data_IF_594682815755
#
_entry.id   IF_594682815755
#
_cell.length_a   1.000
_cell.length_b   1.000
_cell.length_c   1.000
_cell.angle_alpha   90.00
_cell.angle_beta   90.00
_cell.angle_gamma   90.00
#
_symmetry.space_group_name_H-M   'P 1'
#
loop_
_entity.id
_entity.type
_entity.pdbx_description
1 polymer ?
#
# COMPACT_ATOMS: atom_id res chain seq x y z
N UNK A 1 11.62 13.90 -1.21
CA UNK A 1 12.24 12.98 -1.71
C UNK A 1 10.88 12.52 -2.54
N UNK A 2 11.05 11.20 -3.51
CA UNK A 2 9.49 10.55 -3.52
C UNK A 2 10.01 9.26 -3.70
N UNK A 3 9.21 8.54 -3.17
CA UNK A 3 9.23 6.37 -3.04
C UNK A 3 9.71 6.19 -4.37
N UNK A 4 9.21 6.51 -5.42
CA UNK A 4 9.28 6.23 -7.03
C UNK A 4 10.67 6.35 -7.48
N UNK A 5 11.25 7.03 -6.71
CA UNK A 5 12.26 7.24 -7.22
C UNK A 5 13.42 5.98 -6.60
N UNK A 6 13.02 5.15 -5.66
CA UNK A 6 13.59 3.85 -4.83
C UNK A 6 13.66 3.12 -5.78
N UNK A 7 14.55 2.72 -6.69
CA UNK A 7 14.61 1.68 -7.78
C UNK A 7 15.13 0.01 -7.58
N UNK A 8 15.98 0.13 -6.22
CA UNK A 8 16.07 -0.87 -5.06
C UNK A 8 15.69 -1.31 -4.03
N UNK A 9 14.29 -0.30 -3.94
CA UNK A 9 13.48 -0.89 -2.97
C UNK A 9 12.64 -1.88 -3.55
N UNK A 10 12.86 -3.48 -2.78
CA UNK A 10 12.19 -4.55 -2.75
C UNK A 10 11.47 -5.31 -1.91
N UNK A 11 11.53 -4.77 -0.83
CA UNK A 11 10.37 -4.53 0.37
C UNK A 11 9.84 -3.08 1.08
N UNK A 12 8.87 -3.26 1.19
CA UNK A 12 8.26 -1.45 2.18
C UNK A 12 7.36 -2.21 3.06
N UNK A 13 7.40 -1.83 4.20
CA UNK A 13 5.87 -1.99 5.09
C UNK A 13 5.59 -0.96 5.71
N UNK A 14 4.74 -0.76 6.09
CA UNK A 14 4.29 0.70 6.47
C UNK A 14 2.93 0.01 7.56
N UNK A 15 3.20 0.88 9.27
CA UNK A 15 2.87 0.06 9.91
C UNK A 15 2.19 1.18 11.10
N UNK A 16 1.06 1.17 11.73
CA UNK A 16 0.27 1.55 12.88
C UNK A 16 0.85 3.30 12.73
N UNK A 17 0.23 3.59 11.36
CA UNK A 17 -0.12 4.81 10.94
C UNK A 17 -1.34 5.47 11.36
N UNK A 18 -1.52 6.43 12.40
CA UNK A 18 -2.65 7.06 13.17
C UNK A 18 -3.47 8.02 12.16
N UNK A 19 -2.78 8.28 11.25
CA UNK A 19 -3.14 10.08 10.78
C UNK A 19 -3.87 9.28 9.68
N UNK A 20 -4.45 9.92 8.75
CA UNK A 20 -5.37 9.57 7.49
C UNK A 20 -3.55 9.51 6.52
N UNK A 21 -3.34 8.90 5.59
CA UNK A 21 -2.11 8.73 5.00
C UNK A 21 -2.69 8.03 3.20
N UNK A 22 -2.14 9.44 2.21
CA UNK A 22 -2.11 9.05 1.35
C UNK A 22 -0.92 8.49 0.45
N UNK A 23 -1.19 7.35 -0.08
CA UNK A 23 -0.15 6.74 -1.02
C UNK A 23 0.85 7.80 -2.17
N UNK A 24 1.54 8.26 -2.18
CA UNK A 24 2.13 9.36 -3.19
C UNK A 24 1.78 8.52 -4.88
N UNK A 25 1.67 8.74 -5.61
CA UNK A 25 1.57 8.78 -6.88
C UNK A 25 2.87 8.12 -7.52
N UNK A 26 3.62 8.80 -7.28
CA UNK A 26 5.11 8.09 -7.51
C UNK A 26 5.00 6.30 -6.78
N UNK A 27 4.82 6.13 -6.21
CA UNK A 27 4.76 4.36 -6.26
C UNK A 27 4.64 4.06 -7.15
N UNK A 28 4.00 4.03 -8.47
CA UNK A 28 3.86 3.61 -9.52
C UNK A 28 4.94 3.37 -10.48
N UNK A 29 5.69 4.02 -10.32
CA UNK A 29 7.62 4.14 -10.80
C UNK A 29 8.43 2.92 -10.10
N UNK A 30 8.31 2.92 -8.55
CA UNK A 30 9.07 1.70 -7.96
C UNK A 30 8.97 0.61 -8.55
N UNK A 31 9.96 0.19 -9.93
CA UNK A 31 9.93 -1.01 -10.58
C UNK A 31 10.55 -2.31 -9.88
N UNK A 32 11.24 -1.98 -8.71
CA UNK A 32 11.77 -3.05 -8.02
C UNK A 32 10.83 -3.64 -6.76
N UNK A 33 10.12 -3.17 -6.25
CA UNK A 33 9.07 -3.08 -5.18
C UNK A 33 8.47 -4.57 -5.46
N UNK A 34 8.67 -5.79 -4.59
CA UNK A 34 8.38 -7.38 -4.93
C UNK A 34 7.34 -7.02 -3.28
N UNK A 35 7.62 -6.33 -2.60
CA UNK A 35 6.34 -6.78 -1.24
C UNK A 35 6.35 -5.57 -0.34
N UNK A 36 4.87 -5.66 -0.86
CA UNK A 36 4.47 -3.75 -0.08
C UNK A 36 2.94 -4.62 1.35
N UNK A 37 3.75 -4.30 2.41
CA UNK A 37 2.82 -4.47 3.49
C UNK A 37 2.18 -3.16 4.30
N UNK A 38 0.96 -2.74 4.06
CA UNK A 38 0.61 -1.95 4.88
C UNK A 38 -0.18 -2.63 6.09
N UNK A 39 -0.34 -2.05 7.05
CA UNK A 39 -1.18 -3.09 8.24
C UNK A 39 -1.08 -1.91 9.37
N UNK A 40 -3.01 -1.35 9.92
CA UNK A 40 -2.96 -0.69 10.89
C UNK A 40 -2.81 1.00 10.56
N UNK A 41 -2.83 1.11 9.41
CA UNK A 41 -2.66 2.77 8.60
C UNK A 41 -4.17 2.75 7.72
N UNK A 42 -4.71 4.42 8.19
CA UNK A 42 -5.54 5.09 7.61
C UNK A 42 -4.92 5.41 6.59
N UNK A 43 -5.32 4.23 5.69
CA UNK A 43 -5.12 4.91 4.24
C UNK A 43 -6.43 5.07 3.57
N UNK A 44 -6.44 7.04 3.30
CA UNK A 44 -7.53 6.96 2.53
C UNK A 44 -8.07 6.84 1.09
N UNK A 45 -6.46 6.37 -0.03
CA UNK A 45 -6.52 5.77 -1.07
C UNK A 45 -5.12 4.86 -1.37
N UNK A 46 -5.80 3.86 -2.45
CA UNK A 46 -4.34 3.37 -2.95
C UNK A 46 -4.85 3.97 -4.38
N UNK A 47 -3.14 4.39 -4.88
CA UNK A 47 -3.53 5.51 -6.40
C UNK A 47 -3.38 4.27 -7.59
N UNK A 48 -3.93 4.70 -8.72
CA UNK A 48 -3.95 3.67 -9.82
C UNK A 48 -2.85 3.74 -10.60
N UNK A 49 -1.65 4.12 -9.82
CA UNK A 49 -0.61 4.06 -10.78
C UNK A 49 0.31 2.76 -10.17
N UNK A 50 -0.36 2.06 -8.71
CA UNK A 50 -0.03 1.13 -8.20
C UNK A 50 0.07 -0.09 -9.08
N UNK A 51 -0.74 -0.10 -10.26
CA UNK A 51 -0.98 -0.62 -11.28
C UNK A 51 0.35 -0.80 -12.06
N UNK A 52 0.85 -0.16 -12.08
CA UNK A 52 2.29 -0.03 -12.63
C UNK A 52 3.80 -0.36 -12.11
N UNK A 53 3.17 -1.15 -10.61
CA UNK A 53 4.51 -2.06 -9.95
C UNK A 53 4.50 -3.36 -10.11
N UNK A 54 4.91 -3.44 -11.81
CA UNK A 54 5.57 -5.10 -12.84
C UNK A 54 5.98 -5.68 -11.76
N UNK A 55 6.87 -5.24 -10.70
CA UNK A 55 7.52 -6.57 -9.75
C UNK A 55 6.89 -6.69 -8.43
N UNK A 56 6.00 -6.13 -8.41
CA UNK A 56 5.07 -6.73 -6.67
C UNK A 56 4.51 -7.99 -7.15
N UNK A 57 5.01 -8.35 -6.21
CA UNK A 57 4.56 -10.09 -5.76
C UNK A 57 3.64 -10.50 -4.75
N UNK A 58 3.39 -9.48 -4.11
CA UNK A 58 2.51 -9.65 -2.55
C UNK A 58 2.58 -8.10 -2.13
N UNK A 59 1.19 -8.01 -1.94
CA UNK A 59 0.42 -6.79 -1.47
C UNK A 59 -0.22 -7.46 -0.36
N UNK A 60 -0.50 -6.65 0.93
CA UNK A 60 -1.27 -6.84 1.82
C UNK A 60 -1.53 -5.69 2.34
N UNK A 61 -2.87 -5.11 2.74
CA UNK A 61 -3.48 -4.08 3.34
C UNK A 61 -4.60 -4.22 4.52
N UNK A 62 -4.14 -4.11 5.51
CA UNK A 62 -4.70 -4.15 6.44
C UNK A 62 -5.05 -3.02 7.46
N UNK A 63 -6.46 -2.56 7.67
CA UNK A 63 -6.56 -1.39 7.92
C UNK A 63 -6.60 -1.81 9.52
N UNK A 64 -6.16 -0.54 10.60
CA UNK A 64 -6.83 -0.54 11.98
C UNK A 64 -7.84 -0.69 12.32
N UNK A 65 -8.82 -1.56 12.80
CA UNK A 65 -10.50 -1.41 13.44
C UNK A 65 -10.66 -0.12 14.54
N UNK A 66 -11.15 0.86 14.12
CA UNK A 66 -10.93 2.12 15.06
C UNK A 66 -11.91 1.14 15.95
N UNK A 67 -12.06 1.79 17.26
CA UNK A 67 -12.82 1.20 18.93
C UNK A 67 -14.03 1.27 18.52
N UNK A 68 -14.27 2.02 17.52
CA UNK A 68 -16.25 2.45 17.42
C UNK A 68 -16.69 1.40 16.63
N UNK A 69 -15.62 0.55 15.71
CA UNK A 69 -16.17 -0.17 14.62
C UNK A 69 -16.49 0.53 13.57
N UNK A 70 -16.68 1.88 13.35
CA UNK A 70 -16.65 2.60 11.66
C UNK A 70 -15.81 2.07 10.63
N UNK A 71 -16.46 0.86 10.08
CA UNK A 71 -15.47 0.28 8.92
C UNK A 71 -14.95 1.64 7.74
N UNK A 72 -13.97 2.16 7.82
CA UNK A 72 -13.75 2.48 6.55
C UNK A 72 -13.85 1.89 5.30
N UNK A 73 -14.21 2.85 3.99
CA UNK A 73 -14.56 2.31 2.89
C UNK A 73 -13.62 1.02 2.36
N UNK A 74 -14.13 -0.20 2.11
CA UNK A 74 -13.57 -1.50 1.45
C UNK A 74 -12.13 -1.24 0.33
N UNK A 75 -11.54 -1.29 1.18
CA UNK A 75 -10.18 -1.94 0.90
C UNK A 75 -10.32 -3.08 0.77
N UNK A 76 -11.38 -4.03 0.16
CA UNK A 76 -11.92 -5.26 -0.23
C UNK A 76 -10.90 -5.90 -1.49
N UNK A 77 -10.33 -4.82 -2.53
CA UNK A 77 -10.30 -5.43 -3.41
C UNK A 77 -8.51 -5.54 -4.09
N UNK A 78 -8.16 -5.89 -2.45
CA UNK A 78 -6.15 -5.88 -3.22
C UNK A 78 -6.17 -6.82 -1.72
N UNK A 79 -6.38 -7.11 -0.71
CA UNK A 79 -6.38 -8.15 0.32
C UNK A 79 -5.36 -9.19 0.18
N UNK A 80 -5.50 -9.66 -0.80
CA UNK A 80 -4.53 -11.23 -1.11
C UNK A 80 -4.36 -11.12 -2.57
N UNK A 81 -3.69 -9.99 -3.33
CA UNK A 81 -3.10 -10.43 -4.39
C UNK A 81 -1.64 -10.75 -4.38
N UNK A 82 -1.63 -12.24 -4.95
CA UNK A 82 -0.33 -12.76 -5.66
C UNK A 82 -0.17 -12.33 -7.02
N UNK A 83 0.52 -11.43 -6.75
CA UNK A 83 0.92 -11.00 -8.95
C UNK A 83 1.51 -12.29 -9.12
N UNK A 84 1.50 -12.57 -10.56
CA UNK A 84 1.81 -13.63 -11.05
C UNK A 84 3.59 -13.39 -11.14
#
# INVERSE_FOLDING_TARGET
MSLGELKSLERLELARIEEPFELPISFGRSTGLQYLSISGCKVTSIPASFRNLTSLRFLMVEEMIDRDGSHCPKLETLGKRQFP
#
